data_IF_577179460476
#
_entry.id   IF_577179460476
#
_cell.length_a   1.000
_cell.length_b   1.000
_cell.length_c   1.000
_cell.angle_alpha   90.00
_cell.angle_beta   90.00
_cell.angle_gamma   90.00
#
_symmetry.space_group_name_H-M   'P 1'
#
loop_
_entity.id
_entity.type
_entity.pdbx_description
1 polymer ?
#
# COMPACT_ATOMS: atom_id res chain seq x y z
N UNK A 1 -39.72 -42.56 -32.82
CA UNK A 1 -39.22 -41.82 -33.11
C UNK A 1 -38.36 -41.24 -31.53
N UNK A 2 -36.47 -41.17 -31.88
CA UNK A 2 -36.57 -40.46 -30.68
C UNK A 2 -35.25 -39.29 -31.34
N UNK A 3 -35.23 -38.51 -29.80
CA UNK A 3 -34.48 -37.47 -29.69
C UNK A 3 -33.33 -37.72 -28.94
N UNK A 4 -32.10 -37.21 -29.05
CA UNK A 4 -31.54 -37.05 -28.00
C UNK A 4 -30.79 -36.14 -27.38
N UNK A 5 -30.41 -36.15 -26.01
CA UNK A 5 -30.15 -34.92 -25.29
C UNK A 5 -28.66 -33.76 -25.91
N UNK A 6 -28.58 -33.02 -26.35
CA UNK A 6 -27.26 -32.92 -26.85
C UNK A 6 -26.65 -31.49 -25.74
N UNK A 7 -25.25 -32.38 -24.97
CA UNK A 7 -24.30 -31.50 -24.63
C UNK A 7 -24.29 -31.03 -23.88
N UNK A 8 -24.35 -31.29 -22.52
CA UNK A 8 -23.55 -30.37 -21.09
C UNK A 8 -22.06 -30.43 -21.56
N UNK A 9 -21.63 -28.62 -21.99
CA UNK A 9 -20.43 -27.89 -22.26
C UNK A 9 -19.84 -28.21 -20.96
N UNK A 10 -19.10 -29.22 -20.46
CA UNK A 10 -17.97 -28.69 -19.55
C UNK A 10 -16.86 -28.05 -20.14
N UNK A 11 -16.99 -26.61 -19.73
CA UNK A 11 -15.78 -26.10 -19.51
C UNK A 11 -14.85 -25.84 -18.56
N UNK A 12 -13.81 -26.40 -18.19
CA UNK A 12 -12.78 -26.45 -16.99
C UNK A 12 -11.53 -25.69 -17.54
N UNK A 13 -10.95 -24.53 -16.79
CA UNK A 13 -10.09 -23.68 -17.17
C UNK A 13 -9.99 -22.34 -17.38
N UNK A 14 -10.42 -21.17 -16.18
CA UNK A 14 -8.52 -20.82 -15.92
C UNK A 14 -8.84 -20.25 -14.43
N UNK A 15 -8.28 -20.79 -13.46
CA UNK A 15 -7.85 -19.69 -12.28
C UNK A 15 -7.08 -18.43 -12.91
N UNK A 16 -7.37 -17.60 -12.60
CA UNK A 16 -6.19 -15.96 -12.33
C UNK A 16 -6.74 -15.17 -11.67
N UNK A 17 -6.32 -14.78 -10.54
CA UNK A 17 -6.30 -13.37 -9.75
C UNK A 17 -7.53 -13.44 -8.97
N UNK A 18 -6.97 -12.88 -7.45
CA UNK A 18 -6.29 -12.04 -6.90
C UNK A 18 -5.99 -13.00 -5.73
N UNK A 19 -4.84 -12.81 -5.61
CA UNK A 19 -3.79 -12.98 -4.50
C UNK A 19 -4.04 -11.75 -3.63
N UNK A 20 -4.39 -11.65 -3.02
CA UNK A 20 -4.45 -10.41 -1.87
C UNK A 20 -3.97 -10.16 -0.14
N UNK A 21 -3.04 -10.24 0.21
CA UNK A 21 -2.63 -10.17 1.25
C UNK A 21 -2.13 -11.12 2.29
N UNK A 22 -1.66 -12.46 1.88
CA UNK A 22 -1.23 -12.90 2.95
C UNK A 22 -0.20 -12.32 4.27
N UNK A 23 -0.87 -11.24 5.06
CA UNK A 23 0.35 -10.59 6.15
C UNK A 23 0.59 -11.91 6.83
N UNK A 24 1.72 -11.50 6.97
CA UNK A 24 2.37 -12.81 7.95
C UNK A 24 2.23 -12.65 9.28
N UNK A 25 1.86 -13.60 10.12
CA UNK A 25 1.31 -13.51 11.61
C UNK A 25 2.45 -12.15 12.50
N UNK A 26 3.76 -12.32 11.76
CA UNK A 26 4.74 -11.31 12.32
C UNK A 26 3.89 -9.66 12.29
N UNK A 27 4.05 -9.43 11.34
CA UNK A 27 3.05 -7.98 10.49
C UNK A 27 2.21 -7.62 11.55
N UNK A 28 1.16 -8.75 11.40
CA UNK A 28 0.21 -8.29 12.17
C UNK A 28 0.38 -7.92 13.65
N UNK A 29 1.04 -8.82 14.30
CA UNK A 29 2.05 -8.52 15.80
C UNK A 29 2.46 -7.00 15.98
N UNK A 30 3.39 -6.90 14.78
CA UNK A 30 3.90 -5.59 14.74
C UNK A 30 3.14 -4.42 14.58
N UNK A 31 1.77 -4.51 13.64
CA UNK A 31 0.56 -3.18 12.86
C UNK A 31 -0.33 -3.49 14.81
N UNK A 32 -0.67 -4.33 15.45
CA UNK A 32 -1.68 -4.26 16.79
C UNK A 32 -0.49 -3.88 17.83
N UNK A 33 1.05 -3.79 17.69
CA UNK A 33 1.33 -3.19 18.94
C UNK A 33 1.82 -1.96 18.26
N UNK A 34 1.50 -1.10 17.12
CA UNK A 34 2.31 0.37 16.73
C UNK A 34 0.59 0.80 17.09
N UNK A 35 -0.19 0.35 16.84
CA UNK A 35 -1.83 0.53 17.14
C UNK A 35 -2.27 0.93 18.43
N UNK A 36 -1.86 -0.27 19.21
CA UNK A 36 -2.28 -0.41 20.67
C UNK A 36 -1.06 0.99 21.32
N UNK A 37 0.28 1.12 21.22
CA UNK A 37 0.69 2.30 21.77
C UNK A 37 0.44 3.67 21.54
N UNK A 38 -0.56 3.85 20.52
CA UNK A 38 -0.36 5.04 19.38
C UNK A 38 0.82 5.75 18.74
N UNK A 39 1.65 4.75 18.58
CA UNK A 39 2.53 5.02 17.81
C UNK A 39 2.22 5.18 15.90
N UNK A 40 1.46 4.06 15.37
CA UNK A 40 0.80 4.38 14.24
C UNK A 40 0.16 5.64 13.95
N UNK A 41 -0.75 6.11 14.63
CA UNK A 41 -1.33 7.50 14.37
C UNK A 41 -0.39 8.22 14.40
N UNK A 42 0.72 8.87 15.87
CA UNK A 42 2.07 9.49 15.48
C UNK A 42 2.59 9.22 13.82
N UNK A 43 3.05 7.74 13.50
CA UNK A 43 3.45 7.18 12.16
C UNK A 43 2.40 8.24 10.73
N UNK A 44 1.51 7.76 10.53
CA UNK A 44 0.47 8.32 9.49
C UNK A 44 0.91 10.02 9.59
N UNK A 45 0.83 10.69 10.89
CA UNK A 45 0.77 11.84 11.08
C UNK A 45 1.95 12.48 10.14
N UNK A 46 3.36 11.81 10.65
CA UNK A 46 4.52 11.98 10.17
C UNK A 46 4.16 11.89 8.43
N UNK A 47 4.06 10.83 8.31
CA UNK A 47 3.65 10.27 6.41
C UNK A 47 3.34 12.17 5.92
N UNK A 48 2.16 12.11 6.54
CA UNK A 48 1.30 13.40 5.82
C UNK A 48 1.87 14.39 5.94
N UNK A 49 2.43 14.90 6.68
CA UNK A 49 3.51 15.82 6.93
C UNK A 49 4.69 16.00 6.24
N UNK A 50 4.86 14.79 6.19
CA UNK A 50 6.25 14.75 4.93
C UNK A 50 5.91 15.16 3.52
N UNK A 51 5.00 14.38 3.15
CA UNK A 51 4.49 14.30 2.06
C UNK A 51 3.78 15.58 1.36
N UNK A 52 3.30 16.14 2.31
CA UNK A 52 2.51 18.14 2.29
C UNK A 52 3.87 18.56 1.95
N UNK A 53 5.16 18.26 2.86
CA UNK A 53 6.30 19.18 2.81
C UNK A 53 7.13 18.89 1.04
N UNK A 54 6.94 17.69 0.54
CA UNK A 54 7.89 17.13 -0.82
C UNK A 54 6.87 17.66 -1.82
N UNK A 55 5.77 18.29 -1.41
CA UNK A 55 4.66 18.55 -3.17
C UNK A 55 3.84 17.89 -3.05
N UNK A 56 3.77 16.34 -2.68
CA UNK A 56 3.00 14.93 -2.77
C UNK A 56 1.58 15.15 -3.51
N UNK A 57 1.38 16.11 -2.40
CA UNK A 57 -0.17 16.63 -2.83
C UNK A 57 -0.84 17.81 -3.83
N UNK A 58 0.65 18.53 -4.22
CA UNK A 58 0.32 19.61 -5.82
C UNK A 58 0.69 18.02 -6.91
N UNK A 59 1.41 17.05 -6.83
CA UNK A 59 1.98 16.25 -8.10
C UNK A 59 0.73 15.65 -8.30
N UNK A 60 0.05 15.11 -6.85
CA UNK A 60 -1.55 13.96 -7.13
C UNK A 60 -2.37 15.28 -7.44
N UNK A 61 -2.77 16.52 -7.00
CA UNK A 61 -3.47 16.92 -7.74
C UNK A 61 -3.65 17.45 -9.52
N UNK A 62 -2.17 17.65 -10.05
CA UNK A 62 -2.23 17.63 -11.10
C UNK A 62 -2.46 16.13 -11.76
N UNK A 63 -1.84 15.71 -11.27
CA UNK A 63 -2.27 13.94 -12.25
C UNK A 63 -3.75 13.95 -12.01
N UNK A 64 -4.44 14.22 -11.21
CA UNK A 64 -5.82 14.09 -10.94
C UNK A 64 -6.62 15.04 -12.21
N UNK A 65 -6.47 16.30 -12.13
CA UNK A 65 -6.40 17.05 -13.59
C UNK A 65 -6.05 16.89 -14.53
N UNK A 66 -4.82 16.58 -14.96
CA UNK A 66 -4.63 15.50 -16.26
C UNK A 66 -5.52 14.23 -16.69
N UNK A 67 -5.94 13.47 -15.54
CA UNK A 67 -6.64 12.20 -15.69
C UNK A 67 -8.01 12.70 -15.83
N UNK A 68 -8.87 13.92 -16.06
CA UNK A 68 -9.92 14.57 -15.77
C UNK A 68 -10.40 15.06 -17.18
N UNK A 69 -9.15 15.75 -17.97
CA UNK A 69 -9.05 16.31 -19.10
C UNK A 69 -9.74 15.15 -19.87
N UNK A 70 -9.66 14.45 -20.23
CA UNK A 70 -10.47 13.53 -21.61
C UNK A 70 -11.65 12.77 -20.94
N UNK A 71 -12.16 12.72 -20.04
CA UNK A 71 -12.96 12.33 -19.13
C UNK A 71 -14.46 12.89 -20.02
N UNK A 72 -15.40 11.86 -20.02
CA UNK A 72 -16.68 12.42 -20.02
C UNK A 72 -17.49 12.79 -18.57
N UNK A 73 -18.38 13.29 -18.04
CA UNK A 73 -18.74 13.74 -16.68
C UNK A 73 -19.73 12.31 -16.28
N UNK A 74 -20.43 11.31 -17.54
CA UNK A 74 -21.29 10.24 -17.43
C UNK A 74 -20.71 9.31 -16.78
N UNK A 75 -19.53 9.16 -16.96
CA UNK A 75 -18.20 7.97 -16.47
C UNK A 75 -17.60 8.11 -15.17
N UNK A 76 -17.93 9.68 -13.94
CA UNK A 76 -17.14 9.74 -13.44
C UNK A 76 -17.84 9.29 -12.16
N UNK A 77 -16.83 8.40 -11.54
CA UNK A 77 -17.33 8.02 -9.81
C UNK A 77 -15.93 7.99 -9.24
N UNK A 78 -16.41 8.56 -7.83
CA UNK A 78 -15.17 8.59 -7.13
C UNK A 78 -14.54 7.72 -6.71
N UNK A 79 -14.84 6.51 -6.56
CA UNK A 79 -14.14 5.26 -6.65
C UNK A 79 -13.25 5.03 -8.13
N UNK A 80 -13.78 5.11 -8.92
CA UNK A 80 -13.07 5.10 -10.14
C UNK A 80 -11.79 5.75 -10.48
N UNK A 81 -12.33 7.00 -9.80
CA UNK A 81 -11.32 8.25 -9.65
C UNK A 81 -10.46 7.64 -9.12
N UNK A 82 -10.81 7.27 -7.63
CA UNK A 82 -9.46 6.78 -6.92
C UNK A 82 -9.00 5.53 -7.09
N UNK A 83 -9.36 4.74 -8.20
CA UNK A 83 -8.63 3.09 -8.49
C UNK A 83 -7.25 3.92 -9.76
N UNK A 84 -7.65 4.52 -10.24
CA UNK A 84 -6.99 5.24 -11.54
C UNK A 84 -5.48 6.04 -10.85
N UNK A 85 -6.36 6.79 -9.90
CA UNK A 85 -5.30 8.29 -9.08
C UNK A 85 -4.02 6.97 -7.59
N UNK A 86 -4.77 6.17 -7.36
CA UNK A 86 -3.77 5.60 -6.13
C UNK A 86 -2.74 4.81 -6.69
N UNK A 87 -2.68 4.40 -8.17
CA UNK A 87 -1.46 3.88 -8.40
C UNK A 87 -0.50 4.92 -8.37
N UNK A 88 -0.99 6.36 -9.03
CA UNK A 88 0.10 7.13 -10.01
C UNK A 88 0.66 7.73 -8.57
N UNK A 89 -0.59 8.25 -7.57
CA UNK A 89 -0.20 8.47 -5.90
C UNK A 89 1.11 7.90 -5.59
N UNK A 90 0.89 6.55 -5.36
CA UNK A 90 1.69 5.70 -4.76
C UNK A 90 2.80 5.91 -4.93
N UNK A 91 3.57 5.44 -6.51
CA UNK A 91 4.32 6.05 -7.42
C UNK A 91 5.03 6.92 -7.24
N UNK A 92 4.40 8.21 -6.84
CA UNK A 92 4.87 9.28 -6.80
C UNK A 92 5.23 9.84 -5.01
N UNK A 93 5.35 8.68 -3.97
CA UNK A 93 6.11 8.75 -2.40
C UNK A 93 7.24 8.47 -2.73
N UNK A 94 8.45 9.51 -2.29
CA UNK A 94 9.76 10.08 -2.36
C UNK A 94 10.33 8.69 -1.45
N UNK A 95 11.53 8.13 -1.99
CA UNK A 95 11.92 6.96 -1.14
C UNK A 95 12.24 7.29 0.23
N UNK A 96 13.22 8.50 0.26
CA UNK A 96 13.38 9.33 1.79
C UNK A 96 12.65 9.41 2.80
N UNK A 97 11.10 9.31 2.30
CA UNK A 97 9.81 9.54 3.25
C UNK A 97 9.43 8.02 3.83
N UNK A 98 9.68 6.68 2.71
CA UNK A 98 9.46 5.61 2.86
C UNK A 98 10.60 5.42 3.71
N UNK A 99 11.79 5.68 3.67
CA UNK A 99 12.74 5.51 4.37
C UNK A 99 12.46 6.12 5.92
N UNK A 100 12.21 7.11 5.76
CA UNK A 100 12.40 7.86 7.18
C UNK A 100 10.67 7.29 8.16
N UNK A 101 9.59 6.64 7.99
CA UNK A 101 8.43 5.72 8.21
C UNK A 101 9.33 4.67 8.84
N UNK A 102 10.05 3.73 8.20
CA UNK A 102 10.41 2.80 8.27
C UNK A 102 11.49 3.07 9.50
N UNK A 103 12.67 3.81 9.34
CA UNK A 103 13.41 4.16 10.49
C UNK A 103 12.53 4.21 11.53
N UNK A 104 11.56 4.92 11.70
CA UNK A 104 10.80 5.45 12.99
C UNK A 104 9.67 3.66 13.27
N UNK A 105 9.27 3.05 12.67
CA UNK A 105 9.00 1.43 13.00
C UNK A 105 10.13 1.09 13.86
N UNK A 106 11.20 1.00 13.00
CA UNK A 106 12.45 0.21 13.86
C UNK A 106 12.92 1.05 15.02
N UNK A 107 13.38 2.17 15.19
CA UNK A 107 13.40 2.93 16.09
C UNK A 107 12.24 2.09 17.93
N UNK A 108 10.90 2.28 17.15
CA UNK A 108 9.87 2.05 17.58
C UNK A 108 10.17 0.61 18.89
N UNK A 109 10.55 -0.71 17.65
CA UNK A 109 10.81 -1.44 18.00
C UNK A 109 11.81 -1.93 18.97
N UNK A 110 13.15 -1.36 18.53
CA UNK A 110 13.92 -1.58 19.14
C UNK A 110 14.03 -0.74 20.83
N UNK A 111 13.50 -0.05 21.30
CA UNK A 111 12.69 0.19 22.51
C UNK A 111 12.35 -0.61 23.23
N UNK A 112 11.17 -1.31 22.65
CA UNK A 112 10.10 -2.50 23.06
C UNK A 112 11.34 -3.54 23.61
N UNK A 113 11.67 -4.29 24.53
CA UNK A 113 12.41 -4.77 25.25
C UNK A 113 11.92 -6.35 24.78
N UNK A 114 10.68 -6.46 24.39
CA UNK A 114 10.59 -7.96 23.97
C UNK A 114 10.91 -7.95 22.65
N UNK A 115 11.04 -7.32 21.41
CA UNK A 115 11.51 -7.15 19.72
C UNK A 115 12.77 -7.01 20.07
N UNK A 116 13.80 -6.64 20.99
CA UNK A 116 14.97 -5.94 20.91
C UNK A 116 15.93 -7.16 21.14
N UNK A 117 15.55 -8.36 21.09
CA UNK A 117 16.86 -9.75 21.64
C UNK A 117 16.54 -10.31 20.51
N UNK A 118 15.31 -10.06 19.31
CA UNK A 118 15.41 -11.31 18.31
C UNK A 118 16.17 -9.55 16.73
N UNK A 119 16.34 -8.64 17.06
CA UNK A 119 16.87 -8.04 16.02
C UNK A 119 18.50 -7.15 16.22
N UNK A 120 18.89 -8.14 17.69
CA UNK A 120 20.01 -7.37 17.51
C UNK A 120 21.54 -7.08 16.86
N UNK A 121 20.96 -7.45 15.89
CA UNK A 121 22.38 -7.64 14.69
C UNK A 121 22.23 -5.77 13.92
N UNK A 122 23.57 -5.47 13.79
CA UNK A 122 23.82 -4.00 13.48
C UNK A 122 23.53 -4.19 11.88
N UNK A 123 22.62 -3.30 11.07
CA UNK A 123 22.12 -2.94 9.84
C UNK A 123 23.63 -2.67 8.99
N UNK A 124 23.29 -3.57 8.20
CA UNK A 124 24.47 -3.47 6.95
C UNK A 124 24.05 -1.83 6.09
N UNK A 125 24.64 -1.09 6.70
CA UNK A 125 24.45 0.62 5.98
C UNK A 125 25.02 0.87 4.92
N UNK A 126 24.62 0.48 3.79
CA UNK A 126 24.55 0.44 2.81
C UNK A 126 24.43 1.80 1.85
N UNK A 127 25.37 2.78 1.38
CA UNK A 127 25.51 3.93 0.86
C UNK A 127 24.80 3.83 -0.53
N UNK A 128 23.88 4.03 -0.67
CA UNK A 128 23.96 3.72 -2.68
C UNK A 128 24.05 4.57 -3.00
N UNK A 129 25.20 4.23 -3.96
CA UNK A 129 25.83 5.00 -5.05
C UNK A 129 24.90 5.44 -6.21
#
# INVERSE_FOLDING_TARGET
>A
MQRPPSGSHQTDHVASGSSENSVSNEENLIYEKLKNSGELDRLKELLKTRLIQNGWNDIVSLAFRESMEDRELAELSVPSIVHDLLPIARSKIPENVKYEVVQQIQLFLEKDQDFSELYNAPLPTTPKK
#
